data_IF_386851077436
#
_entry.id   IF_386851077436
#
_cell.length_a   1.000
_cell.length_b   1.000
_cell.length_c   1.000
_cell.angle_alpha   90.00
_cell.angle_beta   90.00
_cell.angle_gamma   90.00
#
_symmetry.space_group_name_H-M   'P 1'
#
loop_
_entity.id
_entity.type
_entity.pdbx_description
1 polymer ?
#
# COMPACT_ATOMS: atom_id res chain seq x y z
N UNK A 1 5.72 16.66 5.96
CA UNK A 1 4.98 16.17 5.47
C UNK A 1 4.03 14.78 6.09
N UNK A 2 2.79 14.76 6.14
CA UNK A 2 1.90 13.63 6.47
C UNK A 2 2.31 12.76 5.42
N UNK A 3 2.39 11.11 5.80
CA UNK A 3 2.76 10.22 5.02
C UNK A 3 1.46 9.61 4.56
N UNK A 4 0.32 9.90 4.66
CA UNK A 4 -0.92 9.76 4.31
C UNK A 4 -1.82 10.01 5.87
N UNK A 5 -3.03 10.23 4.73
CA UNK A 5 -4.39 11.00 5.37
C UNK A 5 -5.46 10.15 5.05
N UNK A 6 -6.78 9.39 5.97
CA UNK A 6 -8.27 9.00 5.29
C UNK A 6 -9.03 9.56 5.39
N UNK A 7 -9.85 9.51 4.55
CA UNK A 7 -11.31 9.81 4.03
C UNK A 7 -12.20 9.14 3.91
N UNK A 8 -13.59 9.15 4.77
CA UNK A 8 -15.05 8.32 4.37
C UNK A 8 -15.31 8.62 3.15
N UNK A 9 -15.91 7.06 3.19
CA UNK A 9 -16.42 7.08 1.33
C UNK A 9 -17.88 5.83 2.07
N UNK A 10 -18.65 6.29 1.92
CA UNK A 10 -20.30 5.28 2.10
C UNK A 10 -19.56 3.85 1.78
N UNK A 11 -19.32 2.86 2.99
CA UNK A 11 -18.85 1.30 3.52
C UNK A 11 -18.11 1.46 2.81
N UNK A 12 -16.71 2.47 2.68
CA UNK A 12 -15.53 1.66 2.07
C UNK A 12 -14.08 3.10 3.07
N UNK A 13 -13.06 2.87 2.64
CA UNK A 13 -12.22 4.19 3.61
C UNK A 13 -11.48 4.65 2.03
N UNK A 14 -11.11 5.56 1.40
CA UNK A 14 -10.25 6.51 1.23
C UNK A 14 -9.12 6.57 1.59
N UNK A 15 -7.73 7.09 1.01
CA UNK A 15 -6.79 7.27 1.59
C UNK A 15 -5.59 8.15 -0.08
N UNK A 16 -5.13 9.15 0.80
CA UNK A 16 -4.35 10.06 -0.13
C UNK A 16 -2.91 9.49 1.08
N UNK A 17 -1.83 9.03 -0.19
CA UNK A 17 -0.41 8.88 0.59
C UNK A 17 0.04 10.20 -0.12
N UNK A 18 1.37 10.24 0.51
CA UNK A 18 2.51 11.33 -0.14
C UNK A 18 3.62 11.47 0.12
N UNK A 19 4.58 11.55 -0.60
CA UNK A 19 6.20 11.20 -0.59
C UNK A 19 6.82 12.44 -1.24
N UNK A 20 7.99 12.37 -1.31
CA UNK A 20 8.81 13.56 -1.91
C UNK A 20 9.28 12.99 -3.26
N UNK A 21 9.21 11.48 -3.44
CA UNK A 21 9.48 11.02 -4.76
C UNK A 21 8.62 9.72 -4.45
N UNK A 22 8.05 9.47 -5.88
CA UNK A 22 6.68 8.11 -6.50
C UNK A 22 7.10 7.19 -5.20
N UNK A 23 8.28 6.80 -5.31
CA UNK A 23 8.63 5.69 -4.05
C UNK A 23 8.13 5.64 -3.06
N UNK A 24 9.07 6.80 -2.43
CA UNK A 24 7.89 7.27 -1.08
C UNK A 24 6.52 7.34 -0.95
N UNK A 25 5.94 7.67 -2.01
CA UNK A 25 4.39 7.57 -1.72
C UNK A 25 3.89 6.23 -2.04
N UNK A 26 4.50 5.57 -2.65
CA UNK A 26 4.18 3.97 -2.44
C UNK A 26 4.16 3.22 -1.20
N UNK A 27 5.57 3.49 -1.07
CA UNK A 27 5.75 2.87 0.59
C UNK A 27 4.72 3.61 1.26
N UNK A 28 4.56 4.84 1.59
CA UNK A 28 3.63 5.75 2.47
C UNK A 28 1.71 5.06 1.97
N UNK A 29 2.06 4.68 1.11
CA UNK A 29 0.34 3.97 0.60
C UNK A 29 0.26 2.27 0.62
N UNK A 30 1.31 1.83 0.94
CA UNK A 30 1.33 0.39 1.67
C UNK A 30 0.97 0.39 3.01
N UNK A 31 1.69 1.10 4.19
CA UNK A 31 1.51 1.74 5.08
C UNK A 31 0.40 2.13 5.12
N UNK A 32 -0.65 2.97 4.43
CA UNK A 32 -2.03 3.34 4.87
C UNK A 32 -3.02 2.12 4.78
N UNK A 33 -2.45 1.42 4.19
CA UNK A 33 -3.69 -0.37 3.80
C UNK A 33 -3.27 -0.91 5.33
N UNK A 34 -2.14 -1.11 5.31
CA UNK A 34 -2.05 -1.74 6.64
C UNK A 34 -2.28 -1.04 8.36
N UNK A 35 -2.16 -0.37 8.00
CA UNK A 35 -2.80 0.63 9.17
C UNK A 35 -4.45 0.75 9.50
N UNK A 36 -5.44 0.47 8.11
CA UNK A 36 -6.70 0.21 8.18
C UNK A 36 -6.81 -0.99 8.97
N UNK A 37 -5.95 -1.99 8.02
CA UNK A 37 -5.92 -3.51 9.29
C UNK A 37 -5.63 -3.65 10.42
N UNK A 38 -4.72 -2.52 10.82
CA UNK A 38 -4.10 -3.40 11.99
C UNK A 38 -3.29 -1.73 12.69
N UNK A 39 -2.95 -1.84 13.60
CA UNK A 39 -1.67 -0.77 13.46
C UNK A 39 -0.40 -1.28 13.52
N UNK A 40 0.30 -0.43 12.67
CA UNK A 40 1.66 -0.77 11.91
C UNK A 40 2.79 -0.58 13.17
N UNK A 41 2.60 0.38 14.02
CA UNK A 41 3.89 0.26 15.06
C UNK A 41 3.50 -0.70 15.84
N UNK A 42 2.77 -1.81 16.17
CA UNK A 42 2.83 -3.23 16.77
C UNK A 42 3.10 -4.57 15.73
N UNK A 43 3.67 -3.73 14.15
CA UNK A 43 4.09 -5.45 13.69
C UNK A 43 5.61 -5.06 13.71
N UNK A 44 5.84 -5.92 13.94
CA UNK A 44 7.93 -6.25 14.18
C UNK A 44 8.22 -6.32 12.77
N UNK A 45 9.42 -6.25 11.72
CA UNK A 45 9.88 -6.14 11.06
C UNK A 45 11.23 -7.57 10.68
N UNK A 46 10.65 -9.03 11.06
CA UNK A 46 10.61 -9.86 11.29
C UNK A 46 11.46 -10.66 10.06
N UNK A 47 10.34 -10.85 9.01
CA UNK A 47 10.06 -11.52 7.96
C UNK A 47 9.87 -10.91 6.65
N UNK A 48 10.88 -11.09 5.58
CA UNK A 48 11.05 -10.62 4.28
C UNK A 48 10.18 -10.92 3.23
N UNK A 49 9.55 -10.31 2.32
CA UNK A 49 9.08 -10.61 1.47
C UNK A 49 8.99 -9.35 0.26
N UNK A 50 9.42 -10.34 -1.02
CA UNK A 50 9.93 -9.24 -2.40
C UNK A 50 8.90 -9.67 -3.33
N UNK A 51 8.84 -8.73 -4.33
CA UNK A 51 7.88 -9.03 -5.50
C UNK A 51 8.30 -8.05 -6.51
N UNK A 52 8.18 -8.28 -7.75
CA UNK A 52 7.94 -7.18 -8.53
C UNK A 52 6.80 -7.24 -9.94
N UNK A 53 6.19 -5.92 -9.93
CA UNK A 53 5.49 -6.12 -11.47
C UNK A 53 5.74 -4.69 -11.95
N UNK A 54 5.38 -5.11 -13.43
CA UNK A 54 4.99 -4.65 -14.46
C UNK A 54 3.92 -3.58 -14.57
N UNK A 55 3.43 -2.62 -15.01
CA UNK A 55 1.89 -2.09 -15.55
C UNK A 55 2.14 -0.50 -16.60
N UNK A 56 1.56 -0.72 -17.21
CA UNK A 56 1.47 0.50 -18.48
C UNK A 56 1.92 1.71 -17.97
N UNK A 57 1.22 2.14 -16.74
CA UNK A 57 1.14 3.27 -16.20
C UNK A 57 1.32 3.42 -14.55
N UNK A 58 0.86 4.67 -14.30
CA UNK A 58 1.24 4.71 -12.52
C UNK A 58 -0.15 4.61 -11.83
N UNK A 59 -1.03 4.75 -12.44
CA UNK A 59 -2.38 4.94 -11.79
C UNK A 59 -2.61 2.59 -11.72
N UNK A 60 -2.08 1.99 -13.12
CA UNK A 60 -2.03 0.81 -12.80
C UNK A 60 -1.10 -0.12 -12.14
N UNK A 61 -0.22 0.71 -11.86
CA UNK A 61 0.98 0.35 -10.75
C UNK A 61 0.61 0.44 -9.62
N UNK A 62 -0.11 1.47 -9.55
CA UNK A 62 -0.56 1.60 -7.90
C UNK A 62 -1.62 0.43 -7.52
N UNK A 63 -2.77 0.13 -8.51
CA UNK A 63 -3.61 -0.69 -8.45
C UNK A 63 -2.66 -2.41 -8.21
N UNK A 64 -1.85 -2.47 -8.98
CA UNK A 64 -1.33 -3.96 -8.84
C UNK A 64 -0.15 -3.71 -7.73
N UNK A 65 0.55 -3.07 -7.28
CA UNK A 65 1.15 -3.06 -5.98
C UNK A 65 0.30 -3.00 -5.07
N UNK A 66 -0.81 -2.49 -4.69
CA UNK A 66 -1.79 -2.32 -3.36
C UNK A 66 -2.54 -3.93 -3.39
N UNK A 67 -3.23 -4.06 -4.61
CA UNK A 67 -3.77 -5.90 -4.67
C UNK A 67 -2.77 -6.66 -4.41
N UNK A 68 -1.34 -6.70 -5.08
CA UNK A 68 -0.16 -7.70 -4.20
C UNK A 68 0.19 -7.55 -2.70
N UNK A 69 0.20 -6.56 -2.18
CA UNK A 69 0.03 -6.20 -0.78
C UNK A 69 -1.14 -7.40 -0.28
N UNK A 70 -2.02 -6.68 -0.26
CA UNK A 70 -3.17 -7.45 -0.21
C UNK A 70 -3.12 -9.01 0.12
N UNK A 71 -2.98 -9.65 -1.26
CA UNK A 71 -2.71 -10.99 -1.91
C UNK A 71 -1.85 -11.82 -0.67
N UNK A 72 -0.75 -10.94 -0.74
CA UNK A 72 0.20 -11.52 0.63
C UNK A 72 -0.12 -11.91 1.86
N UNK A 73 -0.74 -10.42 2.20
CA UNK A 73 -1.56 -10.44 3.63
C UNK A 73 -2.49 -11.47 3.80
N UNK A 74 -3.16 -11.93 2.41
CA UNK A 74 -4.43 -13.09 2.74
C UNK A 74 -3.50 -14.28 2.61
N UNK A 75 -2.55 -14.45 1.87
CA UNK A 75 -2.09 -16.13 1.54
C UNK A 75 -1.24 -16.26 2.78
N UNK A 76 -0.20 -15.48 2.94
CA UNK A 76 0.77 -15.62 4.33
C UNK A 76 0.14 -15.13 5.59
N UNK A 77 -0.79 -15.09 5.75
CA UNK A 77 -1.51 -14.75 6.88
C UNK A 77 -0.48 -13.48 7.63
N UNK A 78 0.16 -12.62 6.88
CA UNK A 78 1.22 -11.84 7.50
C UNK A 78 0.60 -10.24 7.66
N UNK A 79 1.40 -9.44 8.47
CA UNK A 79 1.13 -8.08 8.37
C UNK A 79 2.49 -7.64 8.05
N UNK A 80 2.52 -6.26 7.47
CA UNK A 80 3.48 -5.69 6.86
C UNK A 80 3.70 -4.32 7.53
N UNK A 81 5.26 -3.99 8.06
CA UNK A 81 4.76 -2.23 8.48
C UNK A 81 6.35 -1.86 7.85
N UNK A 82 6.76 -2.44 7.35
CA UNK A 82 7.99 -1.60 6.39
C UNK A 82 8.16 -2.10 4.81
N UNK A 83 8.39 -0.92 3.78
CA UNK A 83 8.08 -0.98 2.85
C UNK A 83 9.18 -0.21 1.93
N UNK A 84 9.98 -0.89 1.21
CA UNK A 84 10.85 -0.24 0.50
C UNK A 84 10.93 -0.78 -1.02
N UNK A 85 10.53 0.73 -2.11
CA UNK A 85 9.83 0.31 -2.94
C UNK A 85 11.20 1.10 -4.41
N UNK A 86 11.16 0.44 -5.30
CA UNK A 86 12.46 0.75 -6.38
C UNK A 86 11.25 0.75 -7.60
N UNK A 87 11.07 1.96 -8.17
CA UNK A 87 10.64 2.44 -9.40
C UNK A 87 11.17 2.37 -10.75
N UNK A 88 10.85 1.90 -11.60
CA UNK A 88 11.42 1.98 -13.16
C UNK A 88 11.00 2.72 -13.62
N UNK A 89 11.27 3.58 -15.07
CA UNK A 89 10.18 4.10 -16.26
C UNK A 89 10.86 3.21 -16.78
N UNK A 90 10.34 2.89 -18.06
CA UNK A 90 10.56 2.51 -19.88
C UNK A 90 9.80 3.04 -21.04
N UNK A 91 9.65 2.77 -21.81
CA UNK A 91 8.75 3.16 -23.17
C UNK A 91 7.81 2.37 -22.74
N UNK A 92 7.93 1.13 -22.41
CA UNK A 92 6.47 0.34 -22.69
C UNK A 92 5.45 0.36 -21.07
N UNK A 93 6.53 1.25 -19.99
CA UNK A 93 5.33 1.80 -18.69
C UNK A 93 6.29 1.71 -17.51
N UNK A 94 6.31 1.12 -16.91
CA UNK A 94 6.59 1.02 -15.09
C UNK A 94 7.20 -0.40 -14.76
N UNK A 95 8.13 -0.65 -14.10
CA UNK A 95 8.61 -1.69 -13.42
C UNK A 95 9.19 -1.68 -11.77
N UNK A 96 8.18 -2.49 -10.65
CA UNK A 96 8.27 -1.92 -9.53
C UNK A 96 8.88 -3.04 -8.60
N UNK A 97 9.90 -2.68 -7.64
CA UNK A 97 10.55 -4.02 -7.08
C UNK A 97 10.51 -3.79 -5.28
N UNK A 98 9.61 -4.12 -4.98
CA UNK A 98 9.11 -3.87 -3.67
C UNK A 98 9.80 -5.10 -2.51
N UNK A 99 10.63 -4.86 -1.64
CA UNK A 99 10.95 -5.87 -0.61
C UNK A 99 10.19 -5.03 0.96
N UNK A 100 9.66 -5.78 1.31
CA UNK A 100 8.45 -5.34 2.74
C UNK A 100 8.99 -6.76 3.97
N UNK A 101 8.72 -5.89 4.92
CA UNK A 101 8.63 -6.42 6.02
C UNK A 101 7.74 -6.48 6.73
N UNK A 102 7.72 -7.31 7.77
CA UNK A 102 6.55 -7.53 8.82
C UNK A 102 6.87 -8.73 9.60
N UNK A 103 5.69 -9.49 10.17
CA UNK A 103 5.75 -10.91 10.84
C UNK A 103 3.88 -11.46 10.41
N UNK A 104 4.09 -12.92 11.35
CA UNK A 104 2.69 -13.47 11.00
C UNK A 104 1.77 -12.99 12.05
N UNK A 105 0.40 -12.93 11.49
CA UNK A 105 -0.45 -12.32 11.90
C UNK A 105 -0.84 -12.91 13.49
N UNK A 106 -1.19 -12.15 14.46
CA UNK A 106 -1.39 -12.73 15.97
C UNK A 106 -2.10 -12.04 16.30
N UNK A 107 -3.74 -11.98 16.65
CA UNK A 107 -4.87 -11.57 16.80
C UNK A 107 -5.14 -11.25 18.13
N UNK A 108 -4.12 -11.91 18.69
CA UNK A 108 -4.48 -11.76 20.35
C UNK A 108 -3.09 -10.61 20.99
N UNK A 109 -2.48 -10.27 19.75
CA UNK A 109 -1.08 -9.51 19.86
C UNK A 109 -1.17 -8.21 19.10
N UNK A 110 -1.94 -8.58 18.30
CA UNK A 110 -1.76 -7.09 17.15
C UNK A 110 -3.44 -6.94 17.50
N UNK A 111 -3.14 -5.63 16.99
CA UNK A 111 -4.65 -4.59 17.19
C UNK A 111 -5.71 -5.47 15.63
N UNK A 112 -6.74 -5.63 15.78
CA UNK A 112 -7.78 -6.31 14.99
C UNK A 112 -8.49 -5.08 14.39
N UNK A 113 -8.25 -4.31 13.27
CA UNK A 113 -9.32 -2.78 13.46
C UNK A 113 -10.19 -3.42 11.85
N UNK A 114 -9.89 -3.37 10.51
CA UNK A 114 -10.45 -3.67 9.16
C UNK A 114 -10.41 -4.40 8.82
N UNK A 115 -10.93 -5.42 8.20
CA UNK A 115 -10.95 -6.61 6.99
C UNK A 115 -11.10 -5.54 5.24
N UNK A 116 -9.87 -5.69 4.59
CA UNK A 116 -9.83 -5.00 3.45
C UNK A 116 -10.37 -6.22 2.06
N UNK A 117 -11.67 -5.92 1.60
CA UNK A 117 -12.23 -7.22 0.96
C UNK A 117 -11.52 -6.80 -0.40
N UNK A 118 -11.28 -5.52 -0.81
CA UNK A 118 -10.80 -5.07 -2.08
C UNK A 118 -10.31 -4.08 -2.19
N UNK A 119 -9.06 -3.99 -3.28
CA UNK A 119 -8.68 -2.92 -3.68
C UNK A 119 -9.93 -2.32 -4.73
N UNK A 120 -9.98 -1.14 -5.28
CA UNK A 120 -10.74 -0.55 -6.35
C UNK A 120 -10.11 0.26 -7.32
N UNK A 121 -10.46 0.57 -8.32
CA UNK A 121 -10.37 1.57 -9.24
C UNK A 121 -10.75 3.03 -9.23
N UNK A 122 -11.80 3.04 -8.23
CA UNK A 122 -12.61 4.11 -8.30
C UNK A 122 -11.96 5.66 -7.49
N UNK A 123 -11.77 6.67 -8.03
CA UNK A 123 -10.92 7.22 -8.25
C UNK A 123 -9.51 7.06 -7.56
N UNK A 124 -9.01 6.25 -7.91
CA UNK A 124 -7.83 5.58 -8.31
C UNK A 124 -6.54 6.74 -8.69
N UNK A 125 -6.16 7.55 -8.19
CA UNK A 125 -5.19 8.86 -9.03
C UNK A 125 -3.97 9.05 -8.70
N UNK A 126 -2.80 9.17 -9.33
CA UNK A 126 -1.50 9.70 -8.80
C UNK A 126 -1.28 11.25 -9.76
N UNK A 127 -0.99 11.86 -8.48
CA UNK A 127 -0.57 13.10 -8.62
C UNK A 127 0.67 13.78 -8.46
N UNK A 128 1.13 14.62 -9.46
CA UNK A 128 2.89 15.20 -8.73
C UNK A 128 2.44 16.89 -9.41
N UNK A 129 2.43 17.31 -7.65
CA UNK A 129 2.88 18.96 -7.85
C UNK A 129 4.22 19.34 -7.14
N UNK A 130 3.86 20.09 -5.87
CA UNK A 130 5.68 20.15 -4.87
C UNK A 130 5.62 18.23 -4.65
N UNK A 131 5.00 17.93 -4.83
CA UNK A 131 5.68 16.50 -3.83
C UNK A 131 4.42 15.51 -4.58
N UNK A 132 4.33 13.77 -4.52
CA UNK A 132 3.69 12.92 -4.91
C UNK A 132 2.72 12.58 -3.78
N UNK A 133 1.43 13.03 -4.93
CA UNK A 133 0.29 12.40 -3.80
C UNK A 133 -0.82 11.03 -4.71
N UNK A 134 -1.26 10.25 -3.69
CA UNK A 134 -1.95 9.00 -4.57
C UNK A 134 -3.04 8.59 -3.80
N UNK A 135 -3.82 8.54 -4.66
CA UNK A 135 -5.23 8.16 -3.99
C UNK A 135 -5.99 7.07 -4.26
N UNK A 136 -6.78 6.58 -2.88
CA UNK A 136 -7.23 5.29 -3.43
C UNK A 136 -8.32 4.87 -2.63
N UNK A 137 -9.30 4.20 -2.53
CA UNK A 137 -10.53 4.14 -1.86
C UNK A 137 -10.38 1.99 -2.16
N UNK A 138 -10.61 1.66 -0.94
CA UNK A 138 -10.72 0.42 -0.67
C UNK A 138 -11.90 -0.29 0.00
N UNK A 139 -12.73 -1.16 -0.24
CA UNK A 139 -13.71 -1.99 -0.23
C UNK A 139 -13.71 -2.51 1.02
N UNK A 140 -14.44 -2.09 2.12
CA UNK A 140 -14.49 -3.20 3.43
C UNK A 140 -16.12 -4.05 3.91
#
# INVERSE_FOLDING_TARGET
>A
MKRFEYFDVTADIGFTAYGNTLEEAFENAGLAIFNIISDTSGVNSKIVRSFEISSPDEVALLYDYLEELLFLHEVDFMLFSDFDVDISRSDDGYSLMATIKGEAIDWDRHERKSEIKAITFHMMDVKKTEHYELRAIVDL
#
